data_IF_960535531146
#
_entry.id   IF_960535531146
#
_cell.length_a   1.000
_cell.length_b   1.000
_cell.length_c   1.000
_cell.angle_alpha   90.00
_cell.angle_beta   90.00
_cell.angle_gamma   90.00
#
_symmetry.space_group_name_H-M   'P 1'
#
loop_
_entity.id
_entity.type
_entity.pdbx_description
1 polymer ?
#
# COMPACT_ATOMS: atom_id res chain seq x y z
N UNK A 1 11.09 9.11 11.37
CA UNK A 1 11.50 9.51 9.72
C UNK A 1 12.08 8.97 8.86
N UNK A 2 11.94 9.40 8.11
CA UNK A 2 11.53 8.64 5.95
C UNK A 2 12.96 9.66 5.63
N UNK A 3 13.06 8.45 4.84
CA UNK A 3 13.99 9.20 3.37
C UNK A 3 13.32 10.06 3.16
N UNK A 4 13.97 11.15 2.06
CA UNK A 4 13.43 11.82 1.18
C UNK A 4 12.05 11.01 0.35
N UNK A 5 11.36 12.07 -0.27
CA UNK A 5 10.44 11.14 -1.40
C UNK A 5 11.28 10.77 -2.62
N UNK A 6 10.45 9.56 -3.78
CA UNK A 6 10.75 8.98 -4.69
C UNK A 6 10.28 9.35 -6.26
N UNK A 7 10.63 8.91 -6.98
CA UNK A 7 10.04 9.30 -8.07
C UNK A 7 9.01 7.90 -8.17
N UNK A 8 7.42 8.26 -8.94
CA UNK A 8 6.81 7.42 -9.20
C UNK A 8 7.21 6.43 -9.93
N UNK A 9 7.28 5.51 -9.84
CA UNK A 9 7.18 4.73 -11.18
C UNK A 9 6.06 3.80 -11.52
N UNK A 10 4.97 4.03 -11.21
CA UNK A 10 3.90 3.67 -11.87
C UNK A 10 3.46 3.46 -13.17
N UNK A 11 4.43 3.81 -14.13
CA UNK A 11 4.64 3.48 -15.18
C UNK A 11 4.89 2.08 -15.41
N UNK A 12 5.55 1.27 -14.19
CA UNK A 12 6.32 -0.19 -14.80
C UNK A 12 4.80 -1.02 -15.11
N UNK A 13 3.97 -0.95 -15.41
CA UNK A 13 2.71 -1.61 -16.36
C UNK A 13 2.08 -2.72 -15.27
N UNK A 14 2.41 -2.30 -13.98
CA UNK A 14 1.48 -3.48 -12.86
C UNK A 14 0.47 -2.57 -12.75
N UNK A 15 -0.63 -3.75 -12.08
CA UNK A 15 -1.94 -3.13 -11.89
C UNK A 15 -2.09 -3.36 -10.73
N UNK A 16 -3.04 -2.38 -10.31
CA UNK A 16 -3.54 -2.46 -8.79
C UNK A 16 -4.51 -3.18 -8.90
N UNK A 17 -4.50 -4.46 -8.56
CA UNK A 17 -5.33 -5.84 -8.44
C UNK A 17 -5.14 -6.24 -6.94
N UNK A 18 -6.08 -6.82 -6.52
CA UNK A 18 -6.03 -7.06 -5.08
C UNK A 18 -4.89 -7.98 -4.49
N UNK A 19 -4.74 -7.85 -3.86
CA UNK A 19 -3.65 -8.40 -2.89
C UNK A 19 -2.24 -7.61 -3.25
N UNK A 20 -2.37 -6.90 -4.36
CA UNK A 20 -1.62 -5.93 -4.12
C UNK A 20 -0.71 -5.42 -3.64
N UNK A 21 0.55 -4.40 -3.39
CA UNK A 21 0.92 -3.21 -2.21
C UNK A 21 1.35 -2.13 -3.16
N UNK A 22 1.49 -1.24 -2.83
CA UNK A 22 1.78 0.24 -3.42
C UNK A 22 1.67 1.17 -2.28
N UNK A 23 2.42 2.30 -3.68
CA UNK A 23 2.99 3.06 -2.58
C UNK A 23 1.57 4.55 -1.98
N UNK A 24 1.70 4.83 -0.93
CA UNK A 24 0.81 5.99 -0.94
C UNK A 24 1.58 6.98 -1.18
N UNK A 25 1.07 8.19 -1.36
CA UNK A 25 1.59 9.63 -1.51
C UNK A 25 0.29 10.40 -1.34
N UNK A 26 0.68 11.83 -1.58
CA UNK A 26 0.05 12.95 -1.63
C UNK A 26 -0.47 12.93 -3.14
N UNK A 27 -1.33 14.04 -3.42
CA UNK A 27 -1.54 14.30 -5.32
C UNK A 27 -0.23 14.68 -5.47
N UNK A 28 1.06 15.24 -5.28
CA UNK A 28 1.90 15.22 -6.10
C UNK A 28 2.76 13.68 -6.64
N UNK A 29 2.66 13.14 -7.94
CA UNK A 29 2.95 12.13 -8.03
C UNK A 29 4.40 11.29 -7.51
N UNK A 30 5.21 12.56 -7.10
CA UNK A 30 6.88 12.06 -6.73
C UNK A 30 6.66 12.39 -5.34
N UNK A 31 5.93 11.96 -4.36
CA UNK A 31 5.76 12.28 -3.16
C UNK A 31 5.86 11.41 -2.03
N UNK A 32 5.68 10.25 -2.73
CA UNK A 32 5.73 8.86 -1.64
C UNK A 32 7.29 8.85 -1.12
N UNK A 33 7.12 8.51 0.19
CA UNK A 33 8.39 7.77 1.21
C UNK A 33 8.23 6.59 1.60
N UNK A 34 7.36 5.92 2.81
CA UNK A 34 7.57 4.66 3.56
C UNK A 34 6.26 4.25 3.43
N UNK A 35 5.11 5.08 3.81
CA UNK A 35 3.72 4.70 3.53
C UNK A 35 3.04 3.83 2.39
N UNK A 36 2.47 3.03 2.48
CA UNK A 36 2.18 2.09 1.30
C UNK A 36 0.71 1.73 2.15
N UNK A 37 -0.02 0.80 0.58
CA UNK A 37 -1.48 0.20 0.94
C UNK A 37 -1.41 -1.02 0.37
N UNK A 38 -2.27 -1.59 0.81
CA UNK A 38 -2.77 -3.11 0.19
C UNK A 38 -3.90 -3.11 -0.13
N UNK A 39 -4.20 -3.47 -2.16
CA UNK A 39 -5.37 -3.38 -2.61
C UNK A 39 -6.39 -4.26 -1.59
N UNK A 40 -7.32 -4.36 -1.88
CA UNK A 40 -8.13 -5.34 -1.02
C UNK A 40 -9.22 -5.95 -2.24
N UNK A 41 -9.16 -5.06 -3.23
CA UNK A 41 -9.73 -5.48 -4.74
C UNK A 41 -9.03 -5.17 -5.59
N UNK A 42 -9.70 -5.19 -7.01
CA UNK A 42 -8.87 -4.83 -8.05
C UNK A 42 -9.39 -3.10 -8.22
N UNK A 43 -8.31 -2.13 -8.27
CA UNK A 43 -8.57 -0.89 -8.16
C UNK A 43 -7.99 -0.28 -9.64
N UNK A 44 -8.69 -0.18 -10.87
CA UNK A 44 -8.27 -0.09 -12.15
C UNK A 44 -8.03 1.22 -11.54
N UNK A 45 -8.64 2.45 -10.98
CA UNK A 45 -8.96 3.50 -11.19
C UNK A 45 -7.78 4.26 -10.80
N UNK A 46 -6.59 3.36 -9.81
CA UNK A 46 -5.27 3.29 -9.19
C UNK A 46 -4.42 3.69 -10.38
N UNK A 47 -4.64 2.93 -11.54
CA UNK A 47 -3.49 2.19 -12.64
C UNK A 47 -3.40 3.52 -13.20
N UNK A 48 -1.84 3.63 -13.88
CA UNK A 48 -1.55 4.47 -14.45
C UNK A 48 -1.75 4.97 -15.66
N UNK A 49 -2.21 5.69 -16.38
CA UNK A 49 -2.81 6.23 -17.43
C UNK A 49 -1.91 7.17 -18.62
N UNK A 50 -1.83 7.19 -19.62
CA UNK A 50 -1.17 8.11 -20.27
C UNK A 50 -1.12 9.83 -19.97
N UNK A 51 -2.59 9.81 -19.43
CA UNK A 51 -2.67 10.90 -18.99
C UNK A 51 -2.48 11.16 -17.82
N UNK A 52 -2.16 10.63 -16.53
CA UNK A 52 -1.51 10.71 -15.75
C UNK A 52 -0.65 9.55 -15.09
N UNK A 53 -0.48 9.88 -13.81
CA UNK A 53 0.58 8.76 -13.18
C UNK A 53 -0.35 7.94 -12.00
N UNK A 54 0.03 6.92 -11.93
CA UNK A 54 -1.15 6.35 -10.95
C UNK A 54 -0.46 6.18 -9.55
N UNK A 55 -1.04 5.24 -9.13
CA UNK A 55 0.01 4.64 -7.52
C UNK A 55 0.43 3.19 -8.04
N UNK A 56 1.74 3.67 -7.86
CA UNK A 56 3.13 2.54 -8.18
C UNK A 56 3.44 1.20 -7.14
N UNK A 57 2.25 0.50 -8.16
CA UNK A 57 2.56 -1.05 -7.50
C UNK A 57 3.89 -1.53 -7.07
N UNK A 58 4.29 -2.18 -5.90
CA UNK A 58 6.06 -2.81 -6.18
C UNK A 58 5.94 -4.25 -5.31
N UNK A 59 4.47 -4.60 -5.09
CA UNK A 59 4.51 -5.99 -4.58
C UNK A 59 2.96 -6.66 -4.10
N UNK A 60 3.49 -7.55 -3.92
CA UNK A 60 1.67 -8.19 -3.69
C UNK A 60 2.13 -9.39 -2.53
N UNK A 61 0.87 -9.74 -1.92
CA UNK A 61 0.63 -10.28 -0.85
C UNK A 61 0.94 -11.91 -1.47
N UNK A 62 1.77 -12.83 -0.68
CA UNK A 62 1.88 -13.98 -1.55
C UNK A 62 0.92 -15.28 0.29
N UNK A 63 1.07 -14.67 1.34
CA UNK A 63 0.44 -15.07 2.19
C UNK A 63 -0.62 -14.86 2.93
N UNK A 64 -1.34 -14.84 3.58
CA UNK A 64 -2.30 -13.94 4.58
C UNK A 64 -3.25 -13.21 4.39
N UNK A 65 -3.74 -13.29 2.73
CA UNK A 65 -4.69 -12.31 2.53
C UNK A 65 -6.09 -12.22 3.27
N UNK A 66 -6.63 -13.91 3.77
CA UNK A 66 -7.59 -13.74 4.55
C UNK A 66 -7.50 -12.89 5.85
N UNK A 67 -6.36 -12.57 5.99
CA UNK A 67 -6.27 -11.84 7.77
C UNK A 67 -5.82 -10.32 7.26
N UNK A 68 -5.58 -10.11 6.05
CA UNK A 68 -5.75 -8.78 5.57
C UNK A 68 -7.79 -8.27 5.56
N UNK A 69 -8.07 -9.55 4.99
CA UNK A 69 -9.64 -9.23 4.68
C UNK A 69 -10.21 -9.12 5.86
N UNK A 70 -9.51 -9.59 7.36
CA UNK A 70 -9.80 -9.77 8.57
C UNK A 70 -9.77 -8.06 9.39
N UNK A 71 -8.67 -7.73 9.14
CA UNK A 71 -8.38 -6.33 9.30
C UNK A 71 -8.88 -5.25 8.63
N UNK A 72 -9.42 -5.52 7.47
CA UNK A 72 -10.33 -4.27 6.86
C UNK A 72 -11.48 -4.44 7.22
N UNK A 73 -12.27 -5.44 7.86
CA UNK A 73 -13.12 -5.70 8.97
C UNK A 73 -12.85 -5.03 10.38
N UNK A 74 -11.79 -4.13 10.95
CA UNK A 74 -12.15 -4.18 12.14
C UNK A 74 -12.74 -2.48 12.58
N UNK A 75 -13.37 -1.95 13.66
CA UNK A 75 -13.93 -0.99 14.16
C UNK A 75 -13.02 0.11 13.68
N UNK A 76 -13.40 1.04 13.29
CA UNK A 76 -12.52 2.37 12.88
C UNK A 76 -13.41 3.54 13.57
N UNK A 77 -12.31 4.55 13.60
CA UNK A 77 -12.98 5.83 14.20
C UNK A 77 -11.77 7.42 13.68
N UNK A 78 -12.36 8.14 13.87
CA UNK A 78 -11.48 9.74 13.62
C UNK A 78 -10.67 9.65 15.02
N UNK A 79 -9.27 9.65 14.26
CA UNK A 79 -8.18 10.09 15.58
C UNK A 79 -7.36 11.28 15.15
N UNK A 80 -7.63 12.34 15.68
CA UNK A 80 -6.94 14.07 15.07
C UNK A 80 -7.50 14.04 13.90
N UNK A 81 -6.68 14.32 12.93
CA UNK A 81 -6.90 14.86 12.11
C UNK A 81 -6.81 12.90 10.82
N UNK A 82 -6.95 12.22 11.14
CA UNK A 82 -6.83 11.15 10.41
C UNK A 82 -8.54 10.44 10.94
N UNK A 83 -8.97 10.06 9.46
CA UNK A 83 -10.24 9.00 9.36
C UNK A 83 -9.92 7.51 9.09
N UNK A 84 -11.24 6.72 9.59
CA UNK A 84 -11.35 5.08 9.64
C UNK A 84 -9.87 5.46 9.98
N UNK A 85 -9.35 4.88 11.12
CA UNK A 85 -8.45 4.60 12.07
C UNK A 85 -8.80 2.92 13.18
N UNK A 86 -8.21 2.05 12.84
CA UNK A 86 -9.08 1.16 14.14
C UNK A 86 -9.09 1.56 15.15
N UNK A 87 -9.93 1.13 15.76
CA UNK A 87 -10.16 1.15 17.46
C UNK A 87 -9.07 0.35 18.03
N UNK A 88 -8.85 -0.07 18.08
CA UNK A 88 -7.78 -1.00 18.57
C UNK A 88 -6.64 -1.14 17.58
N UNK A 89 -5.40 -0.43 18.03
CA UNK A 89 -4.42 -0.47 17.21
C UNK A 89 -3.63 -1.79 16.09
N UNK A 90 -3.50 -1.74 15.19
CA UNK A 90 -3.23 -3.19 14.47
C UNK A 90 -1.63 -2.69 14.19
N UNK A 91 -0.70 -3.46 14.51
CA UNK A 91 0.61 -2.94 14.52
C UNK A 91 1.51 -4.62 13.52
N UNK A 92 2.49 -3.16 12.63
CA UNK A 92 3.25 -4.40 11.90
C UNK A 92 5.08 -4.58 13.12
N UNK A 93 4.64 -5.99 13.26
CA UNK A 93 5.37 -6.36 14.45
C UNK A 93 6.79 -6.44 13.65
N UNK A 94 7.04 -6.45 12.71
CA UNK A 94 8.71 -6.56 12.27
C UNK A 94 8.36 -6.60 10.56
N UNK A 95 9.31 -5.96 10.00
CA UNK A 95 9.64 -6.16 8.26
C UNK A 95 11.24 -6.63 8.10
N UNK A 96 11.29 -7.67 7.39
CA UNK A 96 12.67 -7.80 6.99
C UNK A 96 12.85 -8.41 5.77
N UNK A 97 14.16 -8.48 5.45
CA UNK A 97 14.08 -9.11 4.09
C UNK A 97 14.45 -10.54 3.94
N UNK A 98 13.50 -11.06 3.00
CA UNK A 98 13.71 -12.52 2.97
C UNK A 98 14.92 -13.20 2.37
N UNK A 99 15.80 -14.49 2.86
CA UNK A 99 17.07 -14.39 2.55
C UNK A 99 16.75 -15.53 1.14
N UNK A 100 16.77 -14.93 0.02
CA UNK A 100 16.61 -15.77 -0.92
C UNK A 100 17.11 -17.23 -1.24
N UNK A 101 18.25 -17.62 -0.51
CA UNK A 101 18.91 -19.01 -0.62
C UNK A 101 18.19 -19.79 0.61
N UNK A 102 17.45 -19.52 1.66
CA UNK A 102 16.13 -19.89 2.32
C UNK A 102 15.51 -20.69 2.17
N UNK A 103 14.84 -20.22 0.64
CA UNK A 103 13.74 -20.73 0.50
C UNK A 103 13.88 -22.42 -0.15
#
# INVERSE_FOLDING_TARGET
QTRPPIVNEGNNKLANLRGTLSMARTQDPDSATSQFFINLENNPMLDSADYRPGYAVFGEVTEGLPIIDMISRVRTGNMKQYQNVPLDSVFILSVRRKNPLAE
#
